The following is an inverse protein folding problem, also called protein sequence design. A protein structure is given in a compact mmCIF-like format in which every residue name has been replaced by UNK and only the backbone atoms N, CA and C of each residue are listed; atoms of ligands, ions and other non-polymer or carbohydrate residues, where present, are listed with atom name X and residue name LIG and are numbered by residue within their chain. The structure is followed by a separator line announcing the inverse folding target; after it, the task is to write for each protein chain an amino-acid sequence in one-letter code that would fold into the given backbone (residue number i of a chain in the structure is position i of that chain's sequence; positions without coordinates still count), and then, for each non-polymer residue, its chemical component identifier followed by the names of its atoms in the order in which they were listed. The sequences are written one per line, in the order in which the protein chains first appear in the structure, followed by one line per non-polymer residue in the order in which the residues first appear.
data_IF_599137105784
#
_entry.id   IF_599137105784
#
_cell.length_a   1.000
_cell.length_b   1.000
_cell.length_c   1.000
_cell.angle_alpha   90.00
_cell.angle_beta   90.00
_cell.angle_gamma   90.00
#
_symmetry.space_group_name_H-M   'P 1'
#
loop_
_entity.id
_entity.type
_entity.pdbx_description
1 polymer ?
#
# COMPACT_ATOMS: atom_id res chain seq x y z
N UNK A 1 -29.70 0.81 -6.35
CA UNK A 1 -29.70 1.39 -4.72
C UNK A 1 -28.39 1.07 -4.69
N UNK A 2 -27.53 2.75 -3.96
CA UNK A 2 -26.40 2.32 -3.28
C UNK A 2 -26.37 2.48 -1.90
N UNK A 3 -25.57 1.43 -1.33
CA UNK A 3 -25.58 2.24 0.55
C UNK A 3 -26.35 0.73 1.23
N UNK A 4 -25.98 -0.43 0.86
CA UNK A 4 -25.65 -1.22 2.49
C UNK A 4 -24.90 -0.98 3.31
N UNK A 5 -24.89 -0.73 4.21
CA UNK A 5 -24.04 -0.31 4.98
C UNK A 5 -23.95 -1.44 5.96
N UNK A 6 -22.64 -2.06 6.39
CA UNK A 6 -22.69 -3.41 7.88
C UNK A 6 -21.78 -2.83 8.49
N UNK A 7 -22.38 -2.60 9.95
CA UNK A 7 -21.49 -1.92 10.88
C UNK A 7 -20.92 -3.48 11.54
N UNK A 8 -19.54 -3.27 11.80
CA UNK A 8 -18.51 -4.10 12.31
C UNK A 8 -17.54 -3.76 13.82
N UNK A 9 -17.34 -4.13 14.49
CA UNK A 9 -16.19 -3.84 15.63
C UNK A 9 -15.04 -3.52 14.90
N UNK A 10 -14.94 -2.82 13.47
CA UNK A 10 -13.88 -2.80 12.85
C UNK A 10 -14.40 -1.32 12.46
N UNK A 11 -15.51 -1.02 12.32
CA UNK A 11 -16.16 0.21 11.90
C UNK A 11 -17.57 -0.17 10.25
N UNK A 12 -17.50 0.79 10.00
CA UNK A 12 -18.74 0.93 8.90
C UNK A 12 -18.35 0.37 7.69
N UNK A 13 -18.61 -0.66 7.12
CA UNK A 13 -18.18 -1.20 5.94
C UNK A 13 -19.23 -1.17 4.80
N UNK A 14 -19.03 -0.42 3.64
CA UNK A 14 -19.94 -0.50 2.39
C UNK A 14 -19.70 -1.75 1.62
N UNK A 15 -20.65 -2.30 1.46
CA UNK A 15 -21.00 -3.66 0.78
C UNK A 15 -20.83 -3.20 -0.45
N UNK A 16 -20.40 -4.06 -1.67
CA UNK A 16 -20.73 -3.02 -2.88
C UNK A 16 -20.68 -4.89 -3.83
N UNK A 17 -21.09 -5.20 -4.91
CA UNK A 17 -21.16 -6.10 -5.94
C UNK A 17 -20.07 -6.72 -5.75
N UNK A 18 -19.02 -6.15 -5.73
CA UNK A 18 -17.24 -6.91 -6.17
C UNK A 18 -16.77 -6.93 -4.71
N UNK A 19 -17.40 -6.76 -3.73
CA UNK A 19 -16.62 -6.93 -2.45
C UNK A 19 -17.22 -5.86 -1.06
N UNK A 20 -16.26 -6.52 -0.39
CA UNK A 20 -16.22 -5.17 0.69
C UNK A 20 -15.22 -3.93 0.38
N UNK A 21 -15.94 -2.70 0.20
CA UNK A 21 -14.69 -1.90 0.12
C UNK A 21 -15.66 -0.56 1.50
N UNK A 22 -14.80 -0.53 2.42
CA UNK A 22 -14.81 0.46 3.89
C UNK A 22 -14.63 1.82 3.30
N UNK A 23 -15.73 1.98 3.41
CA UNK A 23 -15.86 3.75 2.90
C UNK A 23 -16.69 4.04 4.28
N UNK A 24 -16.04 4.93 5.41
CA UNK A 24 -16.69 6.06 6.16
C UNK A 24 -16.24 6.89 6.84
N UNK A 25 -15.46 8.24 6.80
CA UNK A 25 -15.28 9.35 7.62
C UNK A 25 -16.42 9.04 9.03
N UNK A 26 -15.09 8.59 10.39
CA UNK A 26 -15.59 9.25 11.77
C UNK A 26 -14.32 8.40 12.28
N UNK A 27 -13.11 8.94 12.77
CA UNK A 27 -11.98 8.81 13.79
C UNK A 27 -11.44 6.99 14.08
N UNK A 28 -11.05 7.07 12.90
CA UNK A 28 -9.64 5.88 13.07
C UNK A 28 -8.48 6.86 13.16
N UNK A 29 -8.29 6.57 14.77
CA UNK A 29 -6.88 6.95 15.38
C UNK A 29 -5.94 5.90 14.53
N UNK A 30 -5.29 6.75 13.44
CA UNK A 30 -3.91 5.83 13.27
C UNK A 30 -3.75 4.64 12.41
N UNK A 31 -5.15 4.06 12.18
CA UNK A 31 -5.17 2.73 12.38
C UNK A 31 -5.17 1.71 10.72
N UNK A 32 -4.32 0.99 10.49
CA UNK A 32 -4.17 0.62 9.05
C UNK A 32 -5.54 0.09 8.59
N UNK A 33 -5.77 0.20 7.23
CA UNK A 33 -6.66 -0.63 6.56
C UNK A 33 -5.94 -1.35 5.72
N UNK A 34 -6.61 -2.82 6.23
CA UNK A 34 -6.93 -4.33 6.09
C UNK A 34 -7.72 -4.74 4.95
N UNK A 35 -6.48 -5.47 4.21
CA UNK A 35 -7.03 -5.90 2.72
C UNK A 35 -6.68 -7.67 2.72
N UNK A 36 -7.78 -8.03 2.81
CA UNK A 36 -8.41 -9.82 2.96
C UNK A 36 -7.74 -10.19 1.62
N UNK A 37 -7.82 -10.35 0.24
CA UNK A 37 -7.81 -10.69 -0.80
C UNK A 37 -7.27 -9.87 -2.20
N UNK A 38 -7.08 -10.35 -3.13
CA UNK A 38 -6.33 -10.24 -4.33
C UNK A 38 -7.06 -9.29 -5.05
N UNK A 39 -8.29 -8.80 -5.12
CA UNK A 39 -9.11 -7.74 -5.76
C UNK A 39 -9.46 -6.80 -5.07
N UNK A 40 -8.16 -6.19 -4.88
CA UNK A 40 -8.02 -4.77 -4.34
C UNK A 40 -8.45 -3.34 -5.66
N UNK A 41 -9.18 -3.31 -4.84
CA UNK A 41 -10.07 -1.43 -5.36
C UNK A 41 -10.38 -0.61 -4.71
N UNK A 42 -9.23 0.20 -3.83
CA UNK A 42 -8.92 1.62 -3.25
C UNK A 42 -8.74 2.94 -4.20
N UNK A 43 -9.29 3.83 -3.17
CA UNK A 43 -9.21 4.95 -3.68
C UNK A 43 -10.18 5.97 -2.89
N UNK A 44 -9.33 7.19 -2.41
CA UNK A 44 -9.44 7.61 -0.94
C UNK A 44 -8.22 8.32 -0.34
N UNK A 45 -8.68 8.99 0.82
CA UNK A 45 -7.92 9.62 1.55
C UNK A 45 -7.04 8.61 2.46
N UNK A 46 -6.31 8.76 2.91
CA UNK A 46 -5.46 7.89 4.31
C UNK A 46 -4.27 8.77 5.19
N UNK A 47 -4.36 9.22 6.47
CA UNK A 47 -3.71 9.82 6.92
C UNK A 47 -3.42 11.44 6.24
N UNK A 48 -4.49 11.98 5.88
CA UNK A 48 -4.51 13.09 4.85
C UNK A 48 -3.37 13.24 3.82
N UNK A 49 -3.03 12.15 2.94
CA UNK A 49 -3.17 11.83 1.47
C UNK A 49 -3.65 11.35 0.64
N UNK A 50 -3.91 11.53 -0.51
CA UNK A 50 -4.75 10.67 -1.29
C UNK A 50 -4.10 9.47 -1.87
N UNK A 51 -5.01 8.42 -2.08
CA UNK A 51 -4.37 6.60 -2.45
C UNK A 51 -4.87 6.01 -3.23
N UNK A 52 -4.48 5.56 -4.02
CA UNK A 52 -4.77 4.28 -5.16
C UNK A 52 -4.03 3.09 -4.63
N UNK A 53 -5.36 2.30 -4.58
CA UNK A 53 -4.54 0.93 -4.53
C UNK A 53 -5.76 0.22 -5.83
N UNK A 54 -4.94 -0.36 -7.07
CA UNK A 54 -5.87 -1.05 -7.75
C UNK A 54 -4.91 -2.40 -8.42
N UNK A 55 -5.42 -3.61 -8.53
CA UNK A 55 -5.13 -4.78 -8.94
C UNK A 55 -5.56 -6.24 -8.10
N UNK A 56 -4.62 -7.56 -8.61
CA UNK A 56 -4.17 -7.39 -9.27
C UNK A 56 -4.62 -6.98 -11.14
N UNK A 57 -4.06 -6.48 -11.71
CA UNK A 57 -4.76 -6.22 -13.32
C UNK A 57 -3.05 -6.63 -14.19
N UNK A 58 -3.88 -6.93 -15.11
CA UNK A 58 -2.83 -7.56 -16.54
C UNK A 58 -1.62 -5.81 -16.51
N UNK A 59 -0.37 -6.61 -16.69
CA UNK A 59 0.70 -6.01 -16.61
C UNK A 59 0.50 -4.67 -18.02
N UNK A 60 1.05 -3.97 -17.84
CA UNK A 60 0.58 -2.70 -18.62
C UNK A 60 2.01 -2.82 -19.89
N UNK A 61 2.08 -2.67 -20.75
CA UNK A 61 3.33 -2.42 -21.60
C UNK A 61 4.31 -1.50 -21.02
N UNK A 62 3.71 -0.22 -20.29
CA UNK A 62 4.63 0.69 -19.59
C UNK A 62 4.19 0.85 -18.11
N UNK A 63 5.65 0.84 -17.39
CA UNK A 63 5.39 0.97 -16.05
C UNK A 63 5.93 2.67 -15.42
N UNK A 64 5.40 3.83 -16.58
CA UNK A 64 5.73 5.21 -16.46
C UNK A 64 4.59 5.90 -15.79
N UNK A 65 3.38 5.63 -15.10
CA UNK A 65 2.37 6.68 -14.17
C UNK A 65 3.40 7.25 -13.52
N UNK A 66 3.25 8.74 -13.34
CA UNK A 66 4.22 9.30 -12.57
C UNK A 66 3.50 9.29 -11.04
N UNK A 67 4.65 9.02 -9.31
CA UNK A 67 4.00 8.73 -8.93
C UNK A 67 3.45 7.26 -8.04
N UNK A 68 3.09 6.34 -9.22
CA UNK A 68 3.14 5.02 -9.08
C UNK A 68 4.16 3.95 -8.69
N UNK A 69 3.89 3.33 -7.85
CA UNK A 69 4.87 1.78 -7.93
C UNK A 69 4.01 0.99 -8.28
N UNK A 70 4.63 -0.12 -8.94
CA UNK A 70 4.28 -1.28 -8.98
C UNK A 70 4.59 -2.52 -9.10
N UNK A 71 3.83 -3.69 -8.12
CA UNK A 71 4.59 -4.52 -7.60
C UNK A 71 3.96 -5.73 -8.17
N UNK A 72 5.03 -6.86 -8.64
CA UNK A 72 4.35 -8.46 -8.69
C UNK A 72 2.62 -9.17 -8.01
N UNK A 73 1.98 -8.85 -8.35
CA UNK A 73 1.06 -8.99 -7.81
C UNK A 73 1.18 -10.56 -7.38
N UNK A 74 1.52 -11.64 -7.71
CA UNK A 74 1.48 -13.03 -7.71
C UNK A 74 2.98 -13.69 -6.70
N UNK A 75 3.46 -11.93 -6.42
CA UNK A 75 4.61 -12.18 -5.08
C UNK A 75 4.37 -11.60 -3.74
N UNK A 76 3.14 -11.34 -3.82
CA UNK A 76 2.21 -10.58 -2.34
C UNK A 76 1.48 -11.98 -1.60
N UNK A 77 1.76 -11.57 -0.26
CA UNK A 77 1.35 -12.92 0.56
C UNK A 77 0.11 -11.83 1.56
N UNK A 78 -1.12 -12.37 1.03
CA UNK A 78 -1.91 -11.61 1.66
C UNK A 78 -2.19 -12.02 3.21
N UNK A 79 -2.99 -11.59 3.89
CA UNK A 79 -3.56 -10.02 3.91
C UNK A 79 -2.50 -8.95 3.04
N UNK A 80 -2.91 -7.31 2.88
CA UNK A 80 -2.38 -6.59 2.64
C UNK A 80 -2.66 -5.53 3.79
N UNK A 81 -1.82 -4.88 4.40
CA UNK A 81 -2.36 -3.65 5.38
C UNK A 81 -1.47 -2.28 4.67
N UNK A 82 -2.24 -1.16 4.44
CA UNK A 82 -2.09 0.31 4.47
C UNK A 82 -2.03 0.89 5.64
N UNK A 83 -0.96 1.61 6.38
CA UNK A 83 -0.21 1.96 7.84
C UNK A 83 0.82 3.42 7.49
N UNK A 84 0.33 3.73 8.35
CA UNK A 84 2.10 4.35 9.15
C UNK A 84 3.11 3.73 9.41
N UNK A 85 4.35 4.15 8.48
CA UNK A 85 5.39 2.98 9.50
C UNK A 85 5.56 3.37 10.85
N UNK A 86 6.34 2.00 11.25
CA UNK A 86 6.52 1.92 12.47
C UNK A 86 8.01 2.12 13.33
N UNK A 87 8.53 2.23 14.06
CA UNK A 87 9.75 2.06 14.96
C UNK A 87 10.24 0.03 14.63
N UNK A 88 11.48 0.05 14.37
CA UNK A 88 11.35 -1.35 14.09
C UNK A 88 11.01 -1.74 12.78
N UNK A 89 10.24 -1.10 11.65
CA UNK A 89 9.94 -1.55 10.54
C UNK A 89 11.10 -1.95 9.29
N UNK A 90 11.58 -2.75 8.30
CA UNK A 90 12.18 -3.39 7.68
C UNK A 90 11.52 -3.47 6.37
N UNK A 91 12.55 -3.24 5.06
CA UNK A 91 12.69 -4.02 4.03
C UNK A 91 13.80 -4.35 3.77
N UNK A 92 13.60 -5.04 2.29
CA UNK A 92 15.02 -4.92 1.42
C UNK A 92 14.29 -3.96 0.35
N UNK A 93 14.91 -2.73 -0.57
CA UNK A 93 14.39 -1.72 -1.17
C UNK A 93 15.08 -2.61 -2.32
N UNK A 94 14.03 -2.75 -3.50
CA UNK A 94 14.96 -2.32 -5.15
C UNK A 94 15.62 -1.83 -5.03
N UNK A 95 16.97 -2.11 -5.81
CA UNK A 95 18.40 -1.46 -6.19
C UNK A 95 19.27 -1.54 -4.47
N UNK A 96 18.72 -1.63 -3.82
CA UNK A 96 19.38 -1.76 -2.58
C UNK A 96 20.07 -3.12 -2.20
N UNK A 97 21.11 -3.28 -1.07
CA UNK A 97 21.60 -4.58 -0.55
C UNK A 97 20.71 -4.73 0.77
N UNK A 98 20.71 -5.57 0.65
CA UNK A 98 20.08 -6.45 2.08
C UNK A 98 18.77 -6.02 2.96
N UNK A 99 18.63 -5.81 4.19
CA UNK A 99 17.31 -5.77 4.50
C UNK A 99 17.40 -4.31 5.99
N UNK A 100 17.28 -3.17 5.67
CA UNK A 100 17.00 -2.21 6.03
C UNK A 100 15.83 -1.67 7.21
N UNK A 101 16.75 -0.93 7.73
CA UNK A 101 15.24 -0.17 8.81
C UNK A 101 14.51 1.11 7.77
N UNK A 102 13.52 1.26 8.09
CA UNK A 102 13.03 2.13 7.23
C UNK A 102 13.49 3.40 8.30
N UNK A 103 13.82 3.57 9.82
CA UNK A 103 14.30 4.54 10.14
C UNK A 103 15.70 4.85 9.50
N UNK A 104 16.79 3.62 8.86
CA UNK A 104 17.78 4.42 8.71
C UNK A 104 17.65 4.88 6.81
N UNK A 105 16.87 3.75 5.98
CA UNK A 105 16.60 4.56 4.58
C UNK A 105 15.76 6.11 4.77
N UNK A 106 15.04 6.70 5.97
CA UNK A 106 14.55 7.95 5.93
C UNK A 106 15.50 8.96 6.53
N UNK A 107 16.87 8.49 7.03
CA UNK A 107 18.19 9.24 7.56
C UNK A 107 18.85 9.30 6.08
N UNK A 108 19.08 8.16 5.19
CA UNK A 108 20.27 8.52 4.41
C UNK A 108 19.46 9.46 3.21
N UNK A 109 17.78 8.91 2.47
CA UNK A 109 17.41 9.72 1.99
C UNK A 109 17.32 11.46 2.20
N UNK A 110 17.32 11.42 3.35
CA UNK A 110 17.17 12.91 4.09
C UNK A 110 15.99 13.41 3.96
N UNK A 111 14.72 12.11 4.44
CA UNK A 111 13.40 12.76 4.80
C UNK A 111 13.24 13.83 6.15
N UNK A 112 12.59 14.91 5.55
CA UNK A 112 11.72 15.89 6.55
C UNK A 112 11.37 15.34 7.91
N UNK A 113 11.16 15.65 8.77
CA UNK A 113 10.43 15.32 10.10
C UNK A 113 8.97 14.95 9.57
N UNK A 114 8.49 15.76 8.46
CA UNK A 114 6.83 15.62 8.10
C UNK A 114 7.12 14.68 7.11
N UNK A 115 7.81 14.53 6.01
CA UNK A 115 7.46 13.53 5.37
C UNK A 115 7.66 12.27 6.02
N UNK A 116 8.56 12.11 6.54
CA UNK A 116 9.24 10.91 7.84
C UNK A 116 7.58 10.64 8.50
N UNK A 117 6.79 11.62 9.17
CA UNK A 117 5.69 11.33 9.86
C UNK A 117 4.31 11.07 8.92
N UNK A 118 4.48 11.49 7.64
CA UNK A 118 3.59 11.23 6.81
C UNK A 118 3.66 10.17 6.04
N UNK A 119 5.11 9.22 6.09
CA UNK A 119 5.18 8.12 5.18
C UNK A 119 4.32 6.89 5.67
N UNK A 120 3.37 6.58 4.29
CA UNK A 120 2.78 5.24 4.66
C UNK A 120 3.93 3.80 4.04
N UNK A 121 3.35 2.67 4.74
CA UNK A 121 3.76 1.65 4.04
C UNK A 121 2.90 0.55 3.57
N UNK A 122 2.93 0.05 2.70
CA UNK A 122 2.44 -1.08 2.26
C UNK A 122 2.68 -1.94 2.52
N UNK A 123 2.66 -3.29 3.58
CA UNK A 123 2.70 -4.68 3.83
C UNK A 123 1.76 -5.34 3.50
N UNK A 124 2.58 -6.66 3.79
CA UNK A 124 2.28 -7.85 3.30
C UNK A 124 2.11 -9.07 4.70
N UNK A 125 1.76 -10.05 4.53
CA UNK A 125 1.68 -11.17 5.63
C UNK A 125 3.46 -11.23 6.30
N UNK A 126 4.30 -11.16 4.90
CA UNK A 126 5.71 -11.18 5.38
C UNK A 126 6.81 -9.66 5.71
N UNK A 127 5.92 -8.63 5.77
CA UNK A 127 6.38 -7.54 6.01
C UNK A 127 6.46 -6.29 4.65
N UNK A 128 7.05 -5.36 5.16
CA UNK A 128 6.82 -3.85 4.26
C UNK A 128 7.29 -4.56 2.74
N UNK A 129 6.35 -3.88 1.77
CA UNK A 129 6.35 -4.09 0.12
C UNK A 129 6.39 -3.15 -0.42
N UNK A 130 6.46 -2.05 0.45
CA UNK A 130 6.42 -0.85 -0.36
C UNK A 130 6.58 0.42 0.65
N UNK A 131 7.22 1.47 0.53
CA UNK A 131 7.45 3.10 1.15
C UNK A 131 6.71 3.46 0.09
N UNK A 132 5.85 4.56 0.72
CA UNK A 132 5.24 5.44 0.43
C UNK A 132 6.19 6.64 -0.70
N UNK A 133 6.00 7.10 -1.87
CA UNK A 133 7.10 8.06 -2.04
C UNK A 133 8.60 7.84 -2.49
N UNK A 134 8.68 6.53 -2.47
CA UNK A 134 10.28 6.17 -2.26
C UNK A 134 10.39 4.46 -3.03
N UNK A 135 10.56 3.35 -2.93
CA UNK A 135 10.99 2.24 -3.47
C UNK A 135 10.04 1.22 -3.18
N UNK A 136 9.50 -0.12 -3.85
CA UNK A 136 9.14 -1.37 -2.93
C UNK A 136 10.13 -2.10 -2.85
N UNK A 137 9.55 -3.07 -2.12
CA UNK A 137 10.46 -4.26 -1.70
C UNK A 137 11.09 -4.90 -3.20
N UNK A 138 12.44 -5.25 -2.96
CA UNK A 138 13.32 -6.06 -3.87
C UNK A 138 11.76 -7.43 -4.26
N UNK A 139 11.62 -8.23 -3.57
CA UNK A 139 10.88 -9.30 -3.62
C UNK A 139 9.52 -9.35 -4.56
N UNK A 140 8.80 -8.39 -4.22
CA UNK A 140 7.46 -7.59 -4.92
C UNK A 140 8.08 -7.12 -6.53
N UNK A 141 9.18 -7.06 -6.90
CA UNK A 141 9.68 -6.46 -7.95
C UNK A 141 8.96 -6.87 -9.66
N UNK A 142 8.59 -5.77 -10.14
CA UNK A 142 8.13 -6.41 -11.74
C UNK A 142 9.16 -6.94 -12.48
N UNK A 143 9.05 -8.44 -12.63
CA UNK A 143 10.19 -8.97 -13.74
C UNK A 143 9.20 -8.99 -15.13
N UNK A 144 10.47 -9.04 -16.26
CA UNK A 144 9.79 -9.83 -17.42
C UNK A 144 9.17 -11.04 -17.54
N UNK A 145 8.60 -12.11 -16.92
CA UNK A 145 7.74 -13.28 -16.26
C UNK A 145 6.08 -12.54 -15.98
N UNK A 146 6.45 -11.42 -15.36
CA UNK A 146 5.55 -10.94 -14.41
C UNK A 146 4.05 -10.50 -15.17
N UNK A 147 2.70 -11.28 -15.21
CA UNK A 147 1.43 -10.81 -15.90
C UNK A 147 0.44 -10.25 -15.18
N UNK A 148 0.82 -10.09 -13.80
CA UNK A 148 0.02 -8.99 -13.13
C UNK A 148 0.15 -7.89 -12.25
N UNK A 149 -0.06 -7.31 -11.88
CA UNK A 149 0.58 -6.11 -11.21
C UNK A 149 -0.35 -5.89 -10.18
N UNK A 150 0.38 -5.03 -9.26
CA UNK A 150 -0.24 -4.18 -7.90
C UNK A 150 0.28 -2.94 -8.01
N UNK A 151 -1.23 -1.54 -8.49
CA UNK A 151 -0.38 -0.47 -8.91
C UNK A 151 -0.84 0.10 -6.92
N UNK A 152 0.21 0.90 -7.01
CA UNK A 152 0.01 1.57 -5.23
C UNK A 152 0.57 3.08 -6.10
N UNK A 153 -0.21 4.11 -5.66
CA UNK A 153 0.17 5.37 -6.07
C UNK A 153 -0.23 6.23 -4.87
N UNK A 154 0.54 7.15 -4.38
CA UNK A 154 0.48 8.22 -3.13
C UNK A 154 0.72 9.23 -3.76
N UNK A 155 -0.42 10.77 -3.56
CA UNK A 155 -0.30 11.87 -4.12
C UNK A 155 -0.32 12.56 -2.40
N UNK A 156 0.26 13.74 -2.57
CA UNK A 156 0.08 14.80 -1.18
C UNK A 156 -1.04 15.74 -1.98
#
# INVERSE_FOLDING_TARGET
EPGRYVDTPAGRVQRTREGLARLSHADFDDAALLFQGPELRFAGTFRGREVHLHGPVPRPAKLDSPGAQYLDADQIAWPLTLRGWEPGDRMNPLGMKGKKKLKDIFTDEKFSPLAKARALVLADANGVIALSDFRIAHRVRVRPETQRILQFVTST
#
